data_IF_411717762362
#
_entry.id   IF_411717762362
#
_cell.length_a   1.000
_cell.length_b   1.000
_cell.length_c   1.000
_cell.angle_alpha   90.00
_cell.angle_beta   90.00
_cell.angle_gamma   90.00
#
_symmetry.space_group_name_H-M   'P 1'
#
loop_
_entity.id
_entity.type
_entity.pdbx_description
1 polymer ?
#
# COMPACT_ATOMS: atom_id res chain seq x y z
N UNK A 1 -91.42 9.51 24.25
CA UNK A 1 -90.33 9.38 23.18
C UNK A 1 -89.06 9.54 23.74
N UNK A 2 -88.46 9.45 23.56
CA UNK A 2 -86.58 9.47 24.07
C UNK A 2 -85.90 9.53 22.99
N UNK A 3 -85.16 10.38 22.58
CA UNK A 3 -84.11 10.29 21.75
C UNK A 3 -82.90 10.36 22.01
N UNK A 4 -82.13 8.90 22.27
CA UNK A 4 -80.68 8.42 22.58
C UNK A 4 -79.54 9.45 21.46
N UNK A 5 -78.94 10.48 21.89
CA UNK A 5 -78.04 10.72 20.83
C UNK A 5 -76.72 10.07 21.14
N UNK A 6 -75.98 9.29 20.69
CA UNK A 6 -75.10 8.45 20.69
C UNK A 6 -73.58 9.55 20.46
N UNK A 7 -72.69 10.63 20.96
CA UNK A 7 -71.56 10.69 20.51
C UNK A 7 -70.64 10.27 20.30
N UNK A 8 -70.52 9.52 18.85
CA UNK A 8 -68.91 8.63 18.53
C UNK A 8 -67.56 10.24 18.84
N UNK A 9 -66.67 10.05 19.91
CA UNK A 9 -65.62 10.27 19.95
C UNK A 9 -64.41 9.79 19.65
N UNK A 10 -64.16 9.94 18.40
CA UNK A 10 -62.94 9.81 17.24
C UNK A 10 -62.03 9.65 18.43
N UNK A 11 -60.85 8.60 18.78
CA UNK A 11 -59.81 8.68 19.45
C UNK A 11 -59.07 8.95 18.63
N UNK A 12 -58.00 10.07 18.25
CA UNK A 12 -57.15 10.59 17.15
C UNK A 12 -56.12 10.11 18.02
N UNK A 13 -54.83 9.02 17.68
CA UNK A 13 -53.97 8.33 18.02
C UNK A 13 -52.85 9.32 17.70
N UNK A 14 -52.12 10.00 17.70
CA UNK A 14 -50.84 10.67 17.04
C UNK A 14 -49.98 9.23 17.10
N UNK A 15 -49.66 9.00 15.72
CA UNK A 15 -48.75 8.04 14.98
C UNK A 15 -47.21 9.19 15.48
N UNK A 16 -46.73 8.91 16.48
CA UNK A 16 -45.38 9.65 16.86
C UNK A 16 -44.28 8.63 15.43
N UNK A 17 -44.40 8.97 14.47
CA UNK A 17 -43.04 9.13 13.36
C UNK A 17 -41.65 8.55 14.63
N UNK A 18 -41.00 7.77 14.61
CA UNK A 18 -39.87 7.48 15.32
C UNK A 18 -38.92 8.06 14.30
N UNK A 19 -38.81 9.28 14.25
CA UNK A 19 -37.55 9.68 13.48
C UNK A 19 -36.66 8.45 13.80
N UNK A 20 -36.22 7.63 13.16
CA UNK A 20 -35.02 6.60 13.26
C UNK A 20 -33.65 8.17 13.30
N UNK A 21 -33.52 8.24 14.22
CA UNK A 21 -31.90 9.03 14.61
C UNK A 21 -31.20 7.86 13.62
N UNK A 22 -30.35 8.36 12.48
CA UNK A 22 -29.34 7.53 11.46
C UNK A 22 -28.39 7.40 12.26
N UNK A 23 -28.00 7.08 13.40
CA UNK A 23 -26.66 6.82 14.00
C UNK A 23 -25.62 7.17 13.88
N UNK A 24 -24.96 8.27 14.02
CA UNK A 24 -24.18 8.96 13.28
C UNK A 24 -22.86 8.16 13.46
N UNK A 25 -23.03 7.55 12.19
CA UNK A 25 -21.67 6.88 11.89
C UNK A 25 -20.10 7.55 12.30
N UNK A 26 -18.92 6.89 12.53
CA UNK A 26 -19.31 5.84 13.61
C UNK A 26 -19.83 6.41 15.06
N UNK A 27 -20.00 4.79 15.62
CA UNK A 27 -21.01 4.60 16.95
C UNK A 27 -20.28 3.87 17.85
N UNK A 28 -19.21 2.95 16.90
CA UNK A 28 -18.47 1.89 17.49
C UNK A 28 -17.06 1.86 16.87
N UNK A 29 -16.01 1.28 17.67
CA UNK A 29 -14.36 1.60 16.76
C UNK A 29 -14.64 0.54 15.52
N UNK A 30 -14.39 1.34 15.19
CA UNK A 30 -13.21 0.72 13.20
C UNK A 30 -12.71 -0.29 13.37
N UNK A 31 -12.51 -1.80 12.94
CA UNK A 31 -11.66 -2.52 12.59
C UNK A 31 -10.97 -2.18 10.94
N UNK A 32 -9.46 -1.92 11.47
CA UNK A 32 -8.32 -1.97 10.26
C UNK A 32 -7.46 -3.02 10.06
N UNK A 33 -8.37 -4.03 9.20
CA UNK A 33 -7.37 -5.32 8.66
C UNK A 33 -6.28 -4.73 8.06
N UNK A 34 -4.68 -5.10 8.60
CA UNK A 34 -3.72 -4.96 7.90
C UNK A 34 -3.24 -6.82 7.62
N UNK A 35 -3.05 -6.64 6.29
CA UNK A 35 -3.28 -8.36 5.87
C UNK A 35 -1.53 -8.78 5.69
N UNK A 36 -0.90 -8.27 6.52
CA UNK A 36 0.79 -8.34 6.84
C UNK A 36 1.24 -8.55 7.98
N UNK A 37 2.39 -8.98 8.09
CA UNK A 37 3.24 -8.89 9.90
C UNK A 37 3.36 -7.83 10.24
N UNK A 38 2.95 -8.14 11.88
CA UNK A 38 3.56 -6.61 12.61
C UNK A 38 5.04 -6.39 12.17
N UNK A 39 5.06 -4.90 12.17
CA UNK A 39 6.12 -4.46 12.06
C UNK A 39 6.81 -3.81 10.55
N UNK A 40 5.83 -4.82 9.47
CA UNK A 40 6.31 -4.20 8.24
C UNK A 40 5.70 -2.89 8.24
N UNK A 41 6.41 -2.47 6.79
CA UNK A 41 5.91 -1.18 6.28
C UNK A 41 4.37 -0.79 6.24
N UNK A 42 3.30 -1.81 5.39
CA UNK A 42 2.36 -1.04 5.87
C UNK A 42 1.60 -1.33 6.97
N UNK A 43 2.19 -2.18 8.26
CA UNK A 43 1.20 -2.23 9.28
C UNK A 43 2.17 -0.70 9.69
N UNK A 44 3.75 -0.02 9.83
CA UNK A 44 4.39 0.46 10.34
C UNK A 44 2.98 2.00 10.06
N UNK A 45 2.81 2.12 9.00
CA UNK A 45 2.02 3.49 8.22
C UNK A 45 0.90 3.45 8.72
N UNK A 46 0.13 1.98 8.96
CA UNK A 46 -1.05 2.43 9.82
C UNK A 46 -1.52 2.44 11.33
N UNK A 47 -0.54 1.89 11.86
CA UNK A 47 -0.31 2.04 13.17
C UNK A 47 -0.12 3.54 13.88
N UNK A 48 0.85 4.18 12.80
CA UNK A 48 1.17 5.43 13.19
C UNK A 48 -0.04 6.48 12.69
N UNK A 49 -0.54 6.06 11.69
CA UNK A 49 -2.32 6.94 10.98
C UNK A 49 -3.04 6.50 12.25
N UNK A 50 -3.90 5.31 12.57
CA UNK A 50 -4.59 5.13 13.10
C UNK A 50 -4.92 5.85 14.56
N UNK A 51 -4.19 6.51 14.91
CA UNK A 51 -4.44 7.15 16.11
C UNK A 51 -5.02 8.74 15.92
N UNK A 52 -4.84 9.45 15.10
CA UNK A 52 -5.13 10.21 14.27
C UNK A 52 -6.08 10.45 13.15
N UNK A 53 -6.70 9.34 13.03
CA UNK A 53 -7.94 8.97 12.13
C UNK A 53 -8.72 8.82 13.68
N UNK A 54 -8.36 8.05 14.39
CA UNK A 54 -9.50 7.98 15.63
C UNK A 54 -9.99 9.52 15.81
N UNK A 55 -8.90 10.53 16.47
CA UNK A 55 -9.31 11.61 16.61
C UNK A 55 -10.45 12.40 15.87
N UNK A 56 -10.28 12.63 14.32
CA UNK A 56 -10.95 12.56 13.23
C UNK A 56 -12.53 12.18 13.56
N UNK A 57 -12.44 10.77 13.44
CA UNK A 57 -13.91 9.88 13.63
C UNK A 57 -14.36 10.21 14.74
N UNK A 58 -14.07 10.45 16.04
CA UNK A 58 -14.45 10.47 17.36
C UNK A 58 -14.35 9.25 18.04
N UNK A 59 -13.85 7.90 17.55
CA UNK A 59 -14.00 6.51 17.70
C UNK A 59 -12.85 5.39 17.30
N UNK A 60 -12.46 4.78 18.28
CA UNK A 60 -11.33 3.85 18.27
C UNK A 60 -11.35 3.36 16.68
N UNK A 61 -9.32 2.96 15.97
CA UNK A 61 -9.68 2.92 14.72
C UNK A 61 -8.33 1.54 15.54
N UNK A 62 -9.15 0.58 15.02
CA UNK A 62 -7.93 -1.30 15.81
C UNK A 62 -7.81 -1.30 14.69
N UNK A 63 -6.06 -1.80 14.84
CA UNK A 63 -5.39 -2.03 13.85
C UNK A 63 -5.64 -3.76 14.08
N UNK A 64 -5.18 -4.55 13.53
CA UNK A 64 -5.46 -5.79 13.23
C UNK A 64 -4.81 -7.03 12.20
N UNK A 65 -3.64 -7.53 12.54
CA UNK A 65 -2.77 -7.85 11.46
C UNK A 65 -3.59 -9.47 10.82
N UNK A 66 -3.42 -9.75 9.61
CA UNK A 66 -4.51 -10.71 9.33
C UNK A 66 -3.17 -11.23 7.61
N UNK A 67 -1.86 -11.58 8.52
CA UNK A 67 -1.33 -11.65 6.99
C UNK A 67 -1.47 -13.22 6.39
N UNK A 68 -0.90 -13.33 5.35
CA UNK A 68 -1.29 -14.82 4.24
C UNK A 68 -1.40 -14.72 2.66
N UNK A 69 -1.55 -15.34 2.38
CA UNK A 69 -1.33 -15.93 0.53
C UNK A 69 -0.83 -14.13 0.23
N UNK A 70 0.22 -13.51 0.40
CA UNK A 70 0.08 -11.97 -0.03
C UNK A 70 -0.89 -11.17 0.03
N UNK A 71 -1.47 -10.88 1.26
CA UNK A 71 -2.18 -10.14 1.66
C UNK A 71 -3.97 -10.70 1.23
N UNK A 72 -4.00 -11.49 0.36
CA UNK A 72 -5.32 -12.31 0.00
C UNK A 72 -5.66 -12.66 0.92
N UNK A 73 -5.69 -12.80 1.83
CA UNK A 73 -6.52 -13.80 3.06
C UNK A 73 -7.12 -12.60 4.08
N UNK A 74 -6.05 -11.40 3.88
CA UNK A 74 -7.01 -10.21 5.15
C UNK A 74 -7.66 -9.84 4.32
N UNK A 75 -7.35 -9.39 3.10
CA UNK A 75 -8.32 -8.42 1.85
C UNK A 75 -9.79 -9.29 1.37
N UNK A 76 -9.94 -10.70 1.49
CA UNK A 76 -10.40 -11.39 1.61
C UNK A 76 -11.79 -11.37 2.64
N UNK A 77 -11.21 -11.28 3.71
CA UNK A 77 -11.90 -11.05 5.06
C UNK A 77 -12.83 -9.49 4.91
N UNK A 78 -12.32 -8.61 4.07
CA UNK A 78 -12.87 -7.46 4.23
C UNK A 78 -13.87 -7.44 2.96
N UNK A 79 -13.63 -7.78 1.97
CA UNK A 79 -14.45 -8.34 0.80
C UNK A 79 -15.65 -8.65 1.25
N UNK A 80 -15.69 -9.62 1.77
CA UNK A 80 -17.04 -10.40 2.53
C UNK A 80 -17.40 -9.87 4.10
N UNK A 81 -16.98 -8.70 4.04
CA UNK A 81 -17.82 -7.88 5.83
C UNK A 81 -19.04 -7.30 5.11
N UNK A 82 -19.71 -6.71 6.17
CA UNK A 82 -20.89 -6.29 5.94
C UNK A 82 -20.81 -4.73 5.25
N UNK A 83 -21.12 -3.79 4.66
CA UNK A 83 -20.54 -2.82 3.50
C UNK A 83 -21.20 -1.48 4.62
N UNK A 84 -21.08 -1.52 6.18
CA UNK A 84 -21.50 -0.86 7.19
C UNK A 84 -20.19 0.56 7.63
N UNK A 85 -18.68 0.23 6.85
CA UNK A 85 -18.16 1.16 7.14
C UNK A 85 -17.17 0.76 8.66
N UNK A 86 -17.70 -0.19 9.05
CA UNK A 86 -16.15 -0.96 10.44
C UNK A 86 -15.68 -1.72 10.26
N UNK A 87 -15.45 -2.24 9.08
CA UNK A 87 -14.67 -3.61 8.72
C UNK A 87 -13.72 -2.91 7.54
N UNK A 88 -12.71 -2.23 7.55
CA UNK A 88 -11.76 -2.16 6.59
C UNK A 88 -10.28 -3.06 6.28
N UNK A 89 -9.73 -2.49 4.88
CA UNK A 89 -8.64 -3.15 5.18
C UNK A 89 -7.08 -1.35 4.89
N UNK A 90 -6.33 -1.95 5.51
CA UNK A 90 -5.45 -1.29 5.23
C UNK A 90 -4.03 -1.83 3.97
N UNK A 91 -4.27 -1.72 2.87
CA UNK A 91 -3.34 -2.40 2.02
C UNK A 91 -2.42 -1.66 0.82
N UNK A 92 -1.81 -2.78 0.79
CA UNK A 92 -0.57 -2.60 -0.18
C UNK A 92 -0.64 -2.87 -1.53
N UNK A 93 0.53 -2.67 -1.83
CA UNK A 93 0.57 -3.01 -3.28
C UNK A 93 -0.10 -4.38 -3.98
N UNK A 94 -0.05 -5.41 -3.18
CA UNK A 94 -0.16 -6.63 -3.99
C UNK A 94 -1.64 -6.59 -4.12
N UNK A 95 -2.46 -5.76 -3.77
CA UNK A 95 -4.05 -5.50 -4.04
C UNK A 95 -4.17 -5.59 -5.58
N UNK A 96 -3.53 -5.10 -6.02
CA UNK A 96 -2.73 -4.85 -7.35
C UNK A 96 -1.84 -5.94 -8.53
N UNK A 97 -0.86 -6.40 -7.72
CA UNK A 97 -0.02 -7.09 -7.86
C UNK A 97 -0.44 -8.79 -8.41
N UNK A 98 -1.45 -9.12 -7.45
CA UNK A 98 -1.54 -10.51 -7.16
C UNK A 98 -2.61 -10.62 -8.45
N UNK A 99 -3.55 -9.58 -8.89
CA UNK A 99 -4.12 -9.78 -10.27
C UNK A 99 -3.35 -9.66 -11.27
N UNK A 100 -2.80 -8.52 -11.56
CA UNK A 100 -0.91 -8.92 -12.62
C UNK A 100 -0.16 -9.69 -12.58
N UNK A 101 -0.27 -10.44 -11.70
CA UNK A 101 0.73 -12.08 -11.57
C UNK A 101 -0.60 -13.11 -12.24
N UNK A 102 -1.80 -12.57 -12.36
CA UNK A 102 -2.63 -13.90 -13.17
C UNK A 102 -2.57 -15.04 -11.69
N UNK A 103 -2.46 -14.53 -9.92
CA UNK A 103 -2.88 -15.31 -9.18
C UNK A 103 -4.47 -15.37 -9.36
N UNK A 104 -5.04 -16.59 -8.82
CA UNK A 104 -6.20 -17.20 -8.68
C UNK A 104 -6.46 -16.56 -6.85
N UNK A 105 -7.37 -15.57 -7.03
CA UNK A 105 -8.17 -14.48 -5.89
C UNK A 105 -9.29 -15.32 -5.04
N UNK A 106 -9.91 -14.92 -4.16
CA UNK A 106 -11.31 -15.27 -3.47
C UNK A 106 -12.08 -14.33 -3.48
N UNK A 107 -11.47 -13.48 -4.41
CA UNK A 107 -12.29 -11.61 -4.33
C UNK A 107 -11.64 -10.77 -5.74
N UNK A 108 -12.47 -10.06 -6.06
CA UNK A 108 -11.97 -9.46 -7.11
C UNK A 108 -11.89 -7.95 -6.57
N UNK A 109 -10.19 -7.35 -7.09
CA UNK A 109 -9.87 -6.27 -6.28
C UNK A 109 -10.56 -4.87 -6.66
N UNK A 110 -11.23 -4.88 -7.94
CA UNK A 110 -12.25 -3.96 -8.63
C UNK A 110 -13.65 -3.77 -7.96
N UNK A 111 -14.28 -4.79 -8.29
CA UNK A 111 -15.43 -5.18 -8.11
C UNK A 111 -16.12 -5.41 -6.81
N UNK A 112 -15.19 -6.33 -5.75
CA UNK A 112 -15.67 -6.67 -4.54
C UNK A 112 -15.18 -5.63 -3.21
N UNK A 113 -14.50 -4.44 -4.07
CA UNK A 113 -14.03 -3.58 -2.81
C UNK A 113 -14.25 -2.45 -3.28
N UNK A 114 -14.64 -1.40 -2.01
CA UNK A 114 -14.61 0.34 -1.93
C UNK A 114 -13.43 1.27 -2.32
N UNK A 115 -12.62 1.77 -2.83
CA UNK A 115 -11.52 2.69 -2.61
C UNK A 115 -11.73 3.34 -1.33
N UNK A 116 -11.19 3.79 -0.71
CA UNK A 116 -11.28 5.04 0.97
C UNK A 116 -10.30 6.17 0.06
N UNK A 117 -8.62 5.74 0.02
CA UNK A 117 -8.00 6.86 0.30
C UNK A 117 -6.61 5.90 -0.26
N UNK A 118 -5.60 6.69 -1.24
CA UNK A 118 -4.64 6.06 -1.10
C UNK A 118 -4.03 7.26 0.32
N UNK A 119 -3.14 6.31 0.77
CA UNK A 119 -2.75 7.52 2.16
C UNK A 119 -1.78 7.63 2.07
N UNK A 120 -0.49 7.00 1.51
CA UNK A 120 1.25 7.32 1.29
C UNK A 120 1.77 6.33 0.06
N UNK A 121 2.64 6.78 -0.40
CA UNK A 121 3.68 6.41 -1.29
C UNK A 121 4.82 6.00 -0.41
N UNK A 122 5.51 5.40 -1.26
CA UNK A 122 7.48 5.54 -1.00
C UNK A 122 8.19 4.77 -2.14
N UNK A 123 9.39 5.69 -1.85
CA UNK A 123 10.22 5.41 -3.44
C UNK A 123 10.84 3.95 -3.04
N UNK A 124 10.65 3.17 -4.37
CA UNK A 124 11.85 2.10 -4.00
C UNK A 124 13.58 2.68 -3.86
N UNK A 125 14.16 2.10 -3.41
CA UNK A 125 15.63 2.21 -2.88
C UNK A 125 16.31 1.18 -3.71
N UNK A 126 16.87 1.00 -4.79
CA UNK A 126 18.03 0.34 -5.10
C UNK A 126 19.23 0.52 -4.02
N UNK A 127 19.89 -0.72 -3.12
CA UNK A 127 20.71 -1.05 -2.36
C UNK A 127 21.82 -1.79 -2.72
N UNK A 128 23.21 -2.09 -2.28
CA UNK A 128 24.24 -2.51 -2.57
C UNK A 128 24.52 -2.85 -1.41
N UNK A 129 25.86 -4.52 -1.51
CA UNK A 129 26.97 -4.25 -0.21
C UNK A 129 27.99 -3.26 -0.45
N UNK A 130 28.44 -3.11 0.64
CA UNK A 130 29.59 -2.32 -0.24
C UNK A 130 30.86 -2.75 -0.42
N UNK A 131 31.05 -3.98 -0.71
CA UNK A 131 31.76 -4.79 -1.86
C UNK A 131 31.75 -4.97 -3.10
N UNK A 132 30.20 -4.23 -3.38
CA UNK A 132 30.44 -3.97 -4.64
C UNK A 132 30.56 -2.83 -5.26
N UNK A 133 31.64 -2.68 -6.56
CA UNK A 133 32.26 -1.78 -6.73
C UNK A 133 31.63 -0.69 -7.59
N UNK A 134 30.16 -0.89 -8.13
CA UNK A 134 29.44 0.29 -8.79
C UNK A 134 28.91 0.96 -7.74
N UNK A 135 28.98 2.63 -7.41
CA UNK A 135 28.41 3.53 -6.87
C UNK A 135 27.34 4.09 -6.95
N UNK A 136 26.35 3.67 -8.27
CA UNK A 136 25.00 3.54 -8.10
C UNK A 136 24.60 3.15 -9.80
N UNK A 137 23.12 2.76 -9.71
CA UNK A 137 22.82 2.01 -10.74
C UNK A 137 23.09 1.89 -11.95
N UNK A 138 23.56 3.01 -12.79
CA UNK A 138 23.98 2.94 -14.36
C UNK A 138 25.07 2.44 -14.21
N UNK A 139 25.94 2.19 -13.31
CA UNK A 139 27.24 1.66 -13.30
C UNK A 139 27.14 0.01 -12.80
N UNK A 140 26.33 -0.32 -11.89
CA UNK A 140 25.63 -1.26 -11.57
C UNK A 140 24.91 -1.90 -13.53
N UNK A 141 24.10 -1.43 -13.76
CA UNK A 141 23.40 -1.86 -15.22
C UNK A 141 24.94 -1.97 -16.12
N UNK A 142 25.54 -0.98 -15.92
CA UNK A 142 26.63 -1.41 -17.12
C UNK A 142 27.76 -2.80 -17.04
N UNK A 143 28.24 -2.83 -15.41
CA UNK A 143 28.82 -3.76 -15.02
C UNK A 143 28.16 -5.21 -15.39
N UNK A 144 27.09 -5.12 -14.99
CA UNK A 144 25.93 -6.63 -15.26
C UNK A 144 25.77 -6.87 -16.72
N UNK A 145 25.73 -6.06 -17.77
CA UNK A 145 26.07 -6.03 -18.69
C UNK A 145 27.14 -6.78 -19.73
N UNK A 146 28.55 -6.62 -18.77
CA UNK A 146 29.68 -6.41 -19.46
C UNK A 146 29.69 -7.91 -19.15
N UNK A 147 29.32 -8.89 -18.00
CA UNK A 147 29.27 -10.01 -17.28
C UNK A 147 28.67 -11.64 -17.81
N UNK A 148 29.01 -12.50 -17.64
CA UNK A 148 28.32 -13.43 -18.37
C UNK A 148 27.57 -13.82 -17.41
N UNK A 149 27.98 -13.98 -16.24
CA UNK A 149 27.35 -14.47 -15.09
C UNK A 149 25.94 -13.64 -14.58
N UNK A 150 24.84 -14.39 -14.83
CA UNK A 150 23.79 -13.35 -13.73
C UNK A 150 24.05 -12.87 -12.72
N UNK A 151 23.45 -11.30 -12.56
CA UNK A 151 23.65 -10.42 -11.34
C UNK A 151 22.55 -10.97 -10.54
N UNK A 152 23.37 -11.83 -9.32
CA UNK A 152 22.63 -12.14 -7.86
C UNK A 152 22.03 -10.86 -7.65
N UNK A 153 20.22 -10.65 -7.32
CA UNK A 153 20.04 -9.66 -6.30
C UNK A 153 18.22 -10.31 -5.86
N UNK A 154 18.40 -9.60 -5.06
CA UNK A 154 16.89 -9.85 -4.07
C UNK A 154 16.19 -9.02 -3.91
N UNK A 155 15.14 -8.90 -3.39
CA UNK A 155 13.92 -7.81 -3.17
C UNK A 155 12.54 -8.19 -1.76
N UNK A 156 11.68 -7.93 -1.50
CA UNK A 156 10.58 -8.10 -0.34
C UNK A 156 10.28 -9.46 -0.75
N UNK A 157 10.78 -10.15 -1.89
CA UNK A 157 9.76 -11.40 -2.43
C UNK A 157 9.41 -11.62 -3.47
N UNK A 158 9.02 -13.00 -4.29
CA UNK A 158 8.58 -13.26 -5.57
C UNK A 158 7.59 -12.59 -5.77
N UNK A 159 7.37 -11.99 -6.92
CA UNK A 159 6.22 -11.26 -7.01
C UNK A 159 6.26 -9.24 -6.65
N UNK A 160 7.24 -9.10 -5.91
CA UNK A 160 7.33 -7.92 -4.85
C UNK A 160 7.37 -6.48 -5.83
N UNK A 161 7.17 -5.77 -5.53
CA UNK A 161 7.13 -4.46 -6.02
C UNK A 161 9.03 -4.54 -6.58
N UNK A 162 9.63 -4.11 -5.86
CA UNK A 162 11.38 -4.53 -6.60
C UNK A 162 11.90 -5.38 -7.03
N UNK A 163 11.18 -6.76 -7.14
CA UNK A 163 11.06 -8.18 -7.78
C UNK A 163 10.94 -7.78 -9.30
N UNK A 164 9.36 -7.00 -9.69
CA UNK A 164 8.94 -6.88 -11.18
C UNK A 164 9.30 -5.42 -11.80
N UNK A 165 9.93 -4.64 -10.78
CA UNK A 165 10.65 -3.67 -11.67
C UNK A 165 12.22 -3.88 -11.73
N UNK A 166 13.02 -4.88 -10.82
CA UNK A 166 14.28 -4.77 -11.60
C UNK A 166 14.25 -5.81 -12.46
N UNK A 167 12.91 -6.93 -12.59
CA UNK A 167 13.61 -7.34 -13.92
C UNK A 167 12.92 -6.87 -15.39
N UNK A 168 11.75 -5.72 -15.01
CA UNK A 168 11.32 -5.07 -16.37
C UNK A 168 12.82 -3.85 -16.19
N UNK A 169 13.74 -3.41 -15.27
CA UNK A 169 14.95 -2.93 -15.79
C UNK A 169 16.24 -3.86 -16.36
N UNK A 170 15.93 -5.06 -16.03
CA UNK A 170 17.62 -6.28 -16.82
C UNK A 170 16.67 -6.17 -18.05
N UNK A 171 15.31 -6.32 -18.63
CA UNK A 171 14.62 -6.95 -19.84
C UNK A 171 15.35 -5.30 -20.54
N UNK A 172 15.10 -4.26 -20.36
CA UNK A 172 15.13 -2.69 -21.09
C UNK A 172 16.72 -2.77 -21.35
N UNK A 173 17.53 -2.74 -20.09
CA UNK A 173 18.69 -2.44 -20.67
C UNK A 173 19.79 -4.11 -20.49
N UNK A 174 19.16 -5.52 -20.66
CA UNK A 174 19.43 -6.58 -21.87
C UNK A 174 20.64 -7.33 -21.20
N UNK A 175 20.88 -7.23 -19.56
CA UNK A 175 21.26 -7.85 -18.72
C UNK A 175 21.13 -9.04 -18.36
N UNK A 176 21.64 -9.78 -18.10
CA UNK A 176 21.66 -11.61 -17.13
C UNK A 176 21.71 -11.27 -15.83
N UNK A 177 19.96 -11.86 -15.05
CA UNK A 177 20.04 -11.43 -13.65
C UNK A 177 19.53 -12.94 -13.13
N UNK A 178 19.82 -12.79 -11.98
CA UNK A 178 19.05 -14.21 -10.91
C UNK A 178 18.45 -13.73 -9.74
N UNK A 179 17.22 -13.68 -9.60
CA UNK A 179 16.21 -13.15 -8.45
C UNK A 179 16.15 -14.02 -7.40
N UNK A 180 16.86 -13.83 -6.43
CA UNK A 180 16.84 -14.75 -4.88
C UNK A 180 16.11 -14.49 -4.03
N UNK A 181 14.94 -15.24 -4.15
CA UNK A 181 13.89 -15.13 -3.27
C UNK A 181 13.58 -15.28 -1.69
N UNK A 182 13.34 -14.73 -1.58
CA UNK A 182 12.78 -14.76 0.29
C UNK A 182 11.64 -14.40 0.82
N UNK A 183 10.52 -14.96 2.38
CA UNK A 183 9.74 -14.50 2.77
C UNK A 183 9.80 -13.09 3.58
N UNK A 184 9.73 -11.91 2.60
CA UNK A 184 10.11 -10.76 2.95
C UNK A 184 11.13 -10.26 2.87
N UNK A 185 11.20 -8.63 3.17
CA UNK A 185 12.73 -7.79 3.37
C UNK A 185 13.61 -7.93 4.00
N UNK A 186 12.99 -8.53 5.01
CA UNK A 186 13.96 -8.35 6.26
C UNK A 186 15.45 -9.61 6.29
N UNK A 187 14.75 -10.91 5.71
CA UNK A 187 15.95 -12.03 5.69
C UNK A 187 16.88 -11.73 4.62
N UNK A 188 15.88 -11.29 3.60
CA UNK A 188 16.48 -10.24 2.13
C UNK A 188 17.40 -9.32 2.48
N UNK A 189 17.40 -8.44 3.19
CA UNK A 189 17.86 -7.21 3.83
C UNK A 189 19.85 -7.87 4.85
N UNK A 190 18.86 -9.08 5.72
CA UNK A 190 20.23 -9.12 6.29
C UNK A 190 21.28 -10.41 5.86
N UNK A 191 20.62 -10.99 4.47
CA UNK A 191 21.79 -11.72 3.69
C UNK A 191 22.30 -11.11 2.38
N UNK A 192 21.87 -9.42 2.47
CA UNK A 192 22.55 -8.38 1.79
C UNK A 192 23.87 -7.80 2.83
N UNK A 193 23.42 -7.71 4.25
CA UNK A 193 24.12 -7.00 4.83
C UNK A 193 25.63 -7.71 5.56
N UNK A 194 24.85 -9.16 5.08
CA UNK A 194 26.18 -10.01 4.98
C UNK A 194 26.88 -10.45 4.02
N UNK A 195 26.57 -9.57 2.75
CA UNK A 195 27.72 -10.12 1.66
C UNK A 195 27.43 -11.14 0.74
N UNK A 196 25.92 -12.14 0.98
CA UNK A 196 25.63 -13.33 0.63
C UNK A 196 25.17 -13.30 -0.66
N UNK A 197 24.13 -11.88 -0.68
CA UNK A 197 23.65 -11.13 -1.93
C UNK A 197 23.99 -9.98 -2.45
N UNK A 198 24.12 -9.86 -3.29
CA UNK A 198 25.26 -8.09 -3.70
C UNK A 198 24.08 -7.08 -3.74
N UNK A 199 22.95 -7.39 -4.10
CA UNK A 199 21.73 -6.26 -4.54
C UNK A 199 20.65 -6.56 -3.95
N UNK A 200 19.93 -5.07 -3.05
CA UNK A 200 18.54 -5.49 -2.72
C UNK A 200 17.75 -4.65 -3.47
N UNK A 201 16.39 -4.51 -3.81
CA UNK A 201 15.77 -3.43 -4.49
C UNK A 201 14.52 -3.87 -3.52
N UNK A 202 14.26 -2.53 -2.68
CA UNK A 202 13.22 -2.49 -2.27
C UNK A 202 12.54 -1.15 -1.29
N UNK A 203 11.54 -1.33 -1.04
CA UNK A 203 10.75 0.12 -0.54
C UNK A 203 12.12 0.44 0.46
N UNK A 204 12.14 2.37 0.51
CA UNK A 204 12.98 2.89 1.66
C UNK A 204 12.84 2.66 2.76
N UNK A 205 11.91 2.53 3.23
CA UNK A 205 11.42 2.64 4.29
C UNK A 205 11.86 1.51 5.17
N UNK A 206 12.18 0.03 5.03
CA UNK A 206 12.95 -0.99 5.64
C UNK A 206 14.60 -0.40 4.95
N UNK A 207 15.08 -0.20 4.45
CA UNK A 207 16.04 -0.30 3.90
C UNK A 207 17.08 1.32 4.27
N UNK A 208 16.54 2.10 4.09
CA UNK A 208 16.87 3.82 4.47
C UNK A 208 17.83 3.78 5.79
N UNK A 209 17.45 3.28 6.64
CA UNK A 209 18.47 3.60 8.05
C UNK A 209 19.63 2.61 8.12
N UNK A 210 19.65 1.69 6.86
CA UNK A 210 20.79 0.93 6.69
C UNK A 210 21.96 1.65 6.21
N UNK A 211 21.15 2.28 5.09
CA UNK A 211 22.12 3.32 4.47
C UNK A 211 22.56 4.45 4.90
N UNK A 212 21.89 5.04 5.88
CA UNK A 212 22.36 5.87 6.67
C UNK A 212 23.34 5.46 7.70
N UNK A 213 22.85 4.40 7.99
CA UNK A 213 24.60 3.61 8.79
C UNK A 213 25.27 3.12 8.18
N UNK A 214 25.68 3.65 6.87
CA UNK A 214 26.77 2.80 6.02
C UNK A 214 27.07 1.65 5.57
N UNK A 215 26.21 0.60 6.03
CA UNK A 215 26.06 -0.70 6.21
C UNK A 215 25.71 -1.15 5.18
N UNK A 216 25.20 -0.81 3.97
CA UNK A 216 25.21 -1.06 2.51
C UNK A 216 24.91 0.57 1.93
N UNK A 217 25.58 0.61 0.85
CA UNK A 217 25.47 1.75 -0.33
C UNK A 217 23.99 1.98 -0.90
N UNK A 218 23.87 3.29 -0.87
CA UNK A 218 22.62 3.35 -2.18
C UNK A 218 22.86 3.97 -2.95
N UNK A 219 22.27 3.24 -3.80
CA UNK A 219 22.84 3.10 -5.45
C UNK A 219 21.78 3.63 -6.55
N UNK A 220 20.48 3.84 -6.48
CA UNK A 220 19.56 4.83 -6.49
C UNK A 220 18.09 5.35 -6.15
N UNK A 221 17.59 6.43 -5.90
CA UNK A 221 16.10 5.98 -5.30
C UNK A 221 15.35 6.41 -6.70
N UNK A 222 14.29 5.36 -6.72
CA UNK A 222 13.23 5.07 -7.66
C UNK A 222 12.10 6.46 -8.16
N UNK A 223 12.73 7.51 -8.01
CA UNK A 223 11.73 8.71 -8.28
C UNK A 223 12.20 9.89 -8.93
N UNK A 224 11.92 10.68 -9.05
CA UNK A 224 12.25 11.92 -10.08
C UNK A 224 13.29 13.12 -9.38
N UNK A 225 12.98 12.89 -7.67
CA UNK A 225 13.50 13.79 -6.82
C UNK A 225 14.16 13.00 -5.82
N UNK A 226 15.20 13.89 -5.02
CA UNK A 226 15.69 12.88 -4.56
C UNK A 226 14.75 12.84 -2.69
N UNK A 227 15.21 12.05 -1.79
CA UNK A 227 14.61 11.62 -0.50
C UNK A 227 15.15 12.78 -0.08
N UNK A 228 14.05 13.53 1.01
CA UNK A 228 14.94 14.13 2.27
C UNK A 228 15.68 13.23 3.79
N UNK A 229 14.96 11.77 3.11
CA UNK A 229 15.61 10.65 3.86
C UNK A 229 17.29 10.42 3.84
N UNK A 230 17.25 10.69 2.60
CA UNK A 230 18.53 9.89 2.32
C UNK A 230 18.96 11.46 0.83
N UNK A 231 19.48 12.36 1.30
CA UNK A 231 19.70 13.14 -0.02
C UNK A 231 21.05 12.99 -0.72
N UNK A 232 21.68 11.98 -0.13
CA UNK A 232 22.83 11.73 -1.10
C UNK A 232 22.87 10.74 -2.31
N UNK A 233 21.89 9.80 -1.99
CA UNK A 233 21.79 8.58 -3.22
C UNK A 233 20.80 9.73 -4.15
N UNK A 234 21.35 9.26 -5.15
CA UNK A 234 21.09 10.18 -7.13
C UNK A 234 19.50 9.37 -7.04
N UNK A 235 18.87 10.24 -7.77
CA UNK A 235 17.52 9.52 -9.02
C UNK A 235 18.33 8.98 -10.20
N UNK A 236 17.19 8.15 -10.59
CA UNK A 236 17.02 7.46 -11.68
C UNK A 236 17.29 8.72 -12.94
N UNK A 237 16.86 10.44 -12.81
CA UNK A 237 17.21 10.86 -13.82
C UNK A 237 18.36 11.65 -13.98
N UNK A 238 18.96 11.71 -13.14
CA UNK A 238 20.22 12.45 -12.38
C UNK A 238 21.30 11.06 -12.99
N UNK A 239 20.93 10.16 -13.49
CA UNK A 239 21.48 8.94 -13.50
C UNK A 239 21.76 8.71 -15.23
N UNK A 240 20.71 9.31 -15.53
CA UNK A 240 20.65 9.65 -17.33
C UNK A 240 19.65 8.43 -17.55
N UNK A 241 18.82 7.64 -16.67
CA UNK A 241 18.24 6.65 -16.65
C UNK A 241 17.01 7.20 -16.66
N UNK A 242 16.23 6.31 -18.43
CA UNK A 242 14.78 6.21 -18.37
C UNK A 242 14.33 5.17 -17.82
N UNK A 243 13.82 5.19 -17.05
CA UNK A 243 12.85 3.95 -16.20
C UNK A 243 11.55 4.76 -15.58
N UNK A 244 10.89 4.25 -15.47
CA UNK A 244 9.55 4.85 -14.78
C UNK A 244 10.13 4.54 -13.34
N UNK A 245 9.42 5.85 -12.93
CA UNK A 245 8.89 5.89 -11.38
C UNK A 245 8.16 4.58 -10.66
N UNK A 246 8.49 4.20 -9.86
CA UNK A 246 7.96 3.01 -9.07
C UNK A 246 8.02 3.90 -7.62
N UNK A 247 6.53 3.85 -7.55
CA UNK A 247 6.44 3.67 -5.71
C UNK A 247 5.42 3.24 -5.16
N UNK A 248 5.95 1.90 -4.73
CA UNK A 248 5.09 1.22 -3.26
C UNK A 248 3.66 2.46 -2.63
N UNK A 249 2.74 2.09 -3.08
CA UNK A 249 1.49 2.59 -2.46
C UNK A 249 0.96 1.94 -1.25
N UNK A 250 0.52 2.53 -0.28
CA UNK A 250 -0.59 1.84 0.71
C UNK A 250 -1.98 2.88 0.64
N UNK A 251 -2.97 2.54 0.74
CA UNK A 251 -4.48 2.64 1.10
C UNK A 251 -5.63 2.18 1.94
N UNK A 252 -6.37 3.11 1.68
CA UNK A 252 -7.44 2.36 2.66
C UNK A 252 -8.72 1.95 1.63
N UNK A 253 -9.28 0.60 1.73
CA UNK A 253 -10.15 0.00 0.84
C UNK A 253 -11.33 -0.79 2.13
N UNK A 254 -12.57 -0.88 1.95
CA UNK A 254 -13.74 -0.94 2.29
C UNK A 254 -14.26 -2.15 1.49
N UNK A 255 -15.40 -3.53 2.23
CA UNK A 255 -16.42 -4.14 1.02
C UNK A 255 -17.05 -2.83 -0.12
N UNK A 256 -17.04 -3.59 -1.10
CA UNK A 256 -18.38 -3.29 -2.40
C UNK A 256 -19.55 -2.67 -1.65
N UNK A 257 -20.47 -1.88 -2.16
CA UNK A 257 -21.32 -1.30 -2.09
C UNK A 257 -21.55 -0.36 -0.20
N UNK A 258 -20.64 0.06 0.49
CA UNK A 258 -20.47 0.89 1.02
C UNK A 258 -21.14 2.17 0.70
N UNK A 259 -22.14 2.42 1.94
CA UNK A 259 -22.79 3.66 1.50
C UNK A 259 -22.23 4.80 1.50
N UNK A 260 -22.70 5.99 0.47
CA UNK A 260 -22.47 7.02 -0.05
C UNK A 260 -21.72 7.85 1.38
N UNK A 261 -22.34 8.19 2.42
CA UNK A 261 -22.38 9.05 3.21
C UNK A 261 -21.17 8.28 4.50
N UNK A 262 -21.15 7.28 4.49
CA UNK A 262 -20.32 6.35 5.45
C UNK A 262 -18.50 6.36 4.28
N UNK A 263 -18.78 6.38 2.88
CA UNK A 263 -17.11 6.24 2.52
C UNK A 263 -16.88 7.90 2.39
N UNK A 264 -17.83 9.17 2.28
CA UNK A 264 -17.56 10.46 2.43
C UNK A 264 -16.79 10.99 3.63
N UNK A 265 -17.40 10.10 5.02
CA UNK A 265 -17.33 10.23 6.13
C UNK A 265 -15.63 9.89 6.38
N UNK A 266 -15.34 8.78 6.10
CA UNK A 266 -14.24 8.03 6.18
C UNK A 266 -13.16 8.49 5.63
N UNK A 267 -13.73 8.96 4.02
CA UNK A 267 -12.37 9.44 3.31
C UNK A 267 -11.85 11.26 4.07
N UNK A 268 -13.31 11.65 4.14
CA UNK A 268 -13.02 13.44 4.57
C UNK A 268 -12.23 13.33 6.10
N UNK A 269 -12.34 11.91 6.90
CA UNK A 269 -11.65 12.03 8.33
C UNK A 269 -10.34 11.65 8.29
N UNK A 270 -10.40 10.94 7.00
CA UNK A 270 -8.34 9.99 7.10
C UNK A 270 -8.06 11.11 5.71
N UNK A 271 -8.20 12.49 5.01
CA UNK A 271 -7.92 13.15 4.73
C UNK A 271 -7.36 13.97 5.43
N UNK A 272 -8.30 14.70 6.87
CA UNK A 272 -8.39 15.75 8.01
C UNK A 272 -7.17 15.22 8.60
N UNK A 273 -7.04 13.64 8.88
CA UNK A 273 -5.59 13.12 9.73
C UNK A 273 -4.72 13.47 9.07
N UNK A 274 -4.35 12.90 7.62
CA UNK A 274 -3.80 12.97 6.98
C UNK A 274 -2.56 14.31 6.75
N UNK A 275 -3.29 15.48 6.43
CA UNK A 275 -3.12 16.66 6.61
C UNK A 275 -2.31 17.43 8.04
N UNK A 276 -3.10 16.62 9.03
CA UNK A 276 -2.34 17.68 10.00
C UNK A 276 -0.76 17.67 10.60
N UNK A 277 -0.12 18.82 10.61
CA UNK A 277 1.44 18.71 10.31
C UNK A 277 2.18 17.76 11.49
N UNK A 278 1.46 17.14 12.42
CA UNK A 278 2.29 16.52 13.53
C UNK A 278 2.01 15.21 12.62
N UNK A 279 0.93 14.77 12.18
CA UNK A 279 1.67 12.96 11.50
C UNK A 279 2.43 13.50 9.95
N UNK A 280 2.14 14.39 8.96
CA UNK A 280 2.55 14.49 7.80
C UNK A 280 4.24 14.38 8.74
N UNK A 281 5.04 15.02 9.08
CA UNK A 281 6.21 15.01 9.95
C UNK A 281 6.77 13.79 10.34
N UNK A 282 5.97 12.99 10.66
CA UNK A 282 5.99 11.70 11.49
C UNK A 282 6.24 10.50 10.19
N UNK A 283 5.28 10.61 9.01
CA UNK A 283 5.42 10.04 7.83
C UNK A 283 6.49 10.39 7.35
N UNK A 284 6.93 11.70 7.10
CA UNK A 284 8.28 11.84 6.01
C UNK A 284 9.47 11.44 7.00
N UNK A 285 9.53 11.74 7.88
CA UNK A 285 10.57 11.40 8.88
C UNK A 285 11.01 9.76 8.71
N UNK A 286 9.86 9.09 8.43
CA UNK A 286 10.00 7.34 8.04
C UNK A 286 10.32 7.11 6.71
N UNK A 287 10.10 8.29 5.90
CA UNK A 287 10.28 7.96 4.50
C UNK A 287 9.53 7.83 3.13
N UNK A 288 7.96 8.12 4.31
CA UNK A 288 6.54 8.16 3.33
C UNK A 288 6.47 9.14 3.01
N UNK A 289 6.21 9.54 1.77
CA UNK A 289 5.39 10.73 1.05
C UNK A 289 3.48 10.24 1.00
N UNK A 290 2.93 11.37 1.80
CA UNK A 290 1.75 11.42 2.16
C UNK A 290 0.89 12.19 1.08
N UNK A 291 -0.05 10.75 0.42
CA UNK A 291 -0.98 11.18 -0.70
C UNK A 291 -2.70 12.26 -0.38
N UNK A 292 -2.53 11.56 0.55
CA UNK A 292 -4.39 11.66 0.61
C UNK A 292 -5.19 12.17 -0.14
N UNK A 293 -5.78 10.66 -1.46
CA UNK A 293 -6.30 11.07 -2.30
C UNK A 293 -8.25 10.94 -1.98
N UNK A 294 -8.43 11.32 -2.65
CA UNK A 294 -9.91 10.70 -3.11
C UNK A 294 -10.30 9.61 -3.02
N UNK A 295 -11.46 8.92 -3.23
CA UNK A 295 -11.80 7.71 -3.12
C UNK A 295 -11.84 6.94 -4.74
N UNK A 296 -11.83 8.00 -5.83
CA UNK A 296 -11.90 7.59 -7.26
C UNK A 296 -10.74 7.55 -7.78
N UNK A 297 -10.00 8.57 -7.20
CA UNK A 297 -8.22 8.57 -7.27
C UNK A 297 -7.79 7.67 -7.10
N UNK A 298 -8.36 6.70 -5.94
CA UNK A 298 -7.44 5.87 -5.46
C UNK A 298 -7.96 4.63 -6.28
N UNK A 299 -9.61 4.26 -6.78
CA UNK A 299 -9.23 3.67 -7.31
C UNK A 299 -9.27 3.22 -8.77
N UNK A 300 -9.00 4.67 -9.48
CA UNK A 300 -8.27 4.49 -10.44
C UNK A 300 -6.54 4.28 -10.39
N UNK A 301 -6.32 4.64 -9.56
CA UNK A 301 -4.70 3.90 -8.97
C UNK A 301 -4.74 2.63 -9.35
N UNK A 302 -5.87 1.82 -8.41
CA UNK A 302 -5.33 0.42 -8.32
C UNK A 302 -5.74 0.08 -9.91
N UNK A 303 -6.54 -0.14 -10.54
CA UNK A 303 -6.75 -0.01 -12.03
C UNK A 303 -5.64 0.25 -12.75
N UNK A 304 -5.18 1.89 -13.02
CA UNK A 304 -4.09 1.50 -13.60
C UNK A 304 -2.99 0.84 -13.16
N UNK A 305 -2.73 0.62 -11.61
CA UNK A 305 -1.31 -0.14 -11.59
C UNK A 305 -1.37 -1.94 -11.87
N UNK A 306 -2.78 -2.51 -11.90
CA UNK A 306 -3.15 -3.48 -12.66
C UNK A 306 -3.18 -4.25 -13.77
N UNK A 307 -3.27 -2.73 -14.77
CA UNK A 307 -3.20 -2.82 -16.42
C UNK A 307 -1.79 -2.76 -16.40
N UNK A 308 -0.98 -1.50 -15.82
CA UNK A 308 0.37 -1.47 -16.11
C UNK A 308 1.06 -2.95 -16.22
N UNK A 309 0.90 -3.59 -14.90
CA UNK A 309 1.72 -4.52 -14.20
C UNK A 309 1.51 -5.56 -14.95
N UNK A 310 0.24 -6.00 -15.14
CA UNK A 310 -0.32 -7.11 -15.89
C UNK A 310 0.32 -6.84 -17.69
N UNK A 311 0.56 -5.52 -17.91
CA UNK A 311 1.58 -5.57 -19.61
C UNK A 311 3.03 -6.22 -19.17
N UNK A 312 3.82 -5.39 -18.16
CA UNK A 312 4.74 -5.30 -17.67
C UNK A 312 5.53 -7.27 -17.36
N UNK A 313 4.24 -7.72 -16.63
CA UNK A 313 4.25 -9.43 -16.61
C UNK A 313 4.85 -10.07 -17.78
N UNK A 314 3.60 -9.68 -18.79
CA UNK A 314 3.44 -10.53 -20.03
C UNK A 314 4.66 -9.84 -20.78
N UNK A 315 5.08 -9.21 -20.97
CA UNK A 315 6.16 -8.50 -21.88
C UNK A 315 7.22 -8.87 -21.70
N UNK A 316 7.64 -9.20 -20.26
CA UNK A 316 9.03 -9.48 -19.57
C UNK A 316 8.63 -11.32 -19.13
N UNK A 317 7.64 -11.69 -19.65
CA UNK A 317 6.58 -13.42 -19.45
C UNK A 317 7.67 -13.65 -17.80
N UNK A 318 7.32 -12.70 -16.78
CA UNK A 318 7.38 -12.68 -15.28
C UNK A 318 6.12 -13.90 -15.13
N UNK A 319 7.32 -14.94 -13.99
CA UNK A 319 6.34 -15.80 -13.70
C UNK A 319 6.12 -15.73 -12.03
N UNK A 320 4.53 -15.89 -11.44
CA UNK A 320 3.94 -15.74 -10.50
C UNK A 320 4.66 -17.55 -9.58
N UNK A 321 5.83 -17.18 -8.93
CA UNK A 321 6.18 -18.38 -8.10
C UNK A 321 5.71 -18.49 -7.20
#
# INVERSE_FOLDING_TARGET
MKHLTTCLMALLLPLSSQAQSQDAFPDRPIRLIVPVAAGGGVDTAFRTLAPYWAEQLGQPVVVENRPGAGQAIGIDAVAKSKPDGYTLAGVGVPIAFNTALGRKLPYDPVKDLTAVAEVVTQPLLVVAHPGVAAKNLRELIDAARSQTNPLPYTSGGPGSYGHLWFEMVASQYKFNRQHIGYNGVAPALRDVLGGQVPVLIDAIVPTGTQVKAGKVQGLAIVRSTRSPMLPDVPTLQEQGLNLPNAAPFYGVVGPAGLPPAVLNKLNDTLVRALRSPALQAKLTDMGFDVVASSPEAYGRKIRQEIDLWSKIVRDNQIKAD
#
